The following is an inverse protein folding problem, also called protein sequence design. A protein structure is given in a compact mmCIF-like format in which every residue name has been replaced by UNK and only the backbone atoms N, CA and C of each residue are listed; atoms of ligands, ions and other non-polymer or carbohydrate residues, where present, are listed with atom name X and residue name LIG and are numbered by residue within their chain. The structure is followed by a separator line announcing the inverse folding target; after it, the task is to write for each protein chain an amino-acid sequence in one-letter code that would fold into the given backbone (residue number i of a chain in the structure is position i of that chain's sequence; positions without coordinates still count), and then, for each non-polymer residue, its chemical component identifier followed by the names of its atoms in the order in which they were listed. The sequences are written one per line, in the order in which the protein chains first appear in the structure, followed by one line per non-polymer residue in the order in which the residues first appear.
data_IF_925834380561
#
_entry.id   IF_925834380561
#
_cell.length_a   1.000
_cell.length_b   1.000
_cell.length_c   1.000
_cell.angle_alpha   90.00
_cell.angle_beta   90.00
_cell.angle_gamma   90.00
#
_symmetry.space_group_name_H-M   'P 1'
#
loop_
_entity.id
_entity.type
_entity.pdbx_description
1 polymer ?
#
# COMPACT_ATOMS: atom_id res chain seq x y z
N UNK A 1 -68.70 -15.59 -12.11
CA UNK A 1 -68.46 -17.43 -11.92
C UNK A 1 -66.77 -17.65 -11.88
N UNK A 2 -66.10 -16.55 -12.45
CA UNK A 2 -64.94 -16.90 -12.84
C UNK A 2 -64.05 -16.00 -11.70
N UNK A 3 -64.55 -15.35 -10.42
CA UNK A 3 -64.44 -14.63 -9.52
C UNK A 3 -63.50 -15.73 -8.44
N UNK A 4 -64.80 -16.96 -8.19
CA UNK A 4 -65.01 -17.78 -7.29
C UNK A 4 -63.83 -18.99 -8.05
N UNK A 5 -63.07 -18.70 -8.61
CA UNK A 5 -62.29 -19.92 -9.23
C UNK A 5 -60.89 -19.28 -8.77
N UNK A 6 -60.59 -17.75 -9.14
CA UNK A 6 -59.24 -17.34 -8.55
C UNK A 6 -59.22 -17.75 -6.97
N UNK A 7 -60.47 -17.28 -6.30
CA UNK A 7 -59.89 -17.72 -4.65
C UNK A 7 -60.05 -19.28 -4.09
N UNK A 8 -60.02 -20.24 -4.77
CA UNK A 8 -59.83 -21.50 -4.76
C UNK A 8 -58.52 -22.11 -4.96
N UNK A 9 -57.38 -21.10 -5.67
CA UNK A 9 -55.94 -21.37 -6.09
C UNK A 9 -55.44 -21.00 -4.42
N UNK A 10 -54.66 -22.50 -4.02
CA UNK A 10 -54.35 -22.66 -2.99
C UNK A 10 -53.15 -21.78 -2.79
N UNK A 11 -53.32 -20.62 -1.82
CA UNK A 11 -52.53 -19.75 -1.53
C UNK A 11 -50.80 -20.50 -1.85
N UNK A 12 -50.20 -21.48 -1.40
CA UNK A 12 -49.29 -22.06 -1.19
C UNK A 12 -49.02 -22.34 -3.03
N UNK A 13 -49.60 -22.45 -4.29
CA UNK A 13 -49.10 -22.62 -5.61
C UNK A 13 -49.10 -21.04 -6.35
N UNK A 14 -49.58 -20.29 -5.28
CA UNK A 14 -49.23 -18.51 -5.72
C UNK A 14 -47.79 -18.26 -5.07
N UNK A 15 -47.23 -19.10 -4.23
CA UNK A 15 -45.93 -18.96 -3.69
C UNK A 15 -44.90 -19.11 -5.42
N UNK A 16 -44.83 -18.77 -5.45
CA UNK A 16 -43.28 -18.28 -6.27
C UNK A 16 -42.00 -19.16 -5.75
N UNK A 17 -41.50 -20.47 -5.70
CA UNK A 17 -40.83 -21.19 -5.30
C UNK A 17 -39.56 -19.94 -4.38
N UNK A 18 -39.21 -20.42 -3.14
CA UNK A 18 -38.68 -19.19 -2.52
C UNK A 18 -37.07 -19.51 -3.01
N UNK A 19 -36.78 -18.87 -3.81
CA UNK A 19 -36.04 -18.28 -4.33
C UNK A 19 -35.22 -17.47 -3.19
N UNK A 20 -35.07 -18.10 -2.37
CA UNK A 20 -34.13 -17.34 -1.25
C UNK A 20 -32.94 -17.54 -2.05
N UNK A 21 -32.46 -16.17 -2.19
CA UNK A 21 -31.33 -15.65 -2.97
C UNK A 21 -30.00 -16.84 -2.82
N UNK A 22 -29.63 -17.96 -3.12
CA UNK A 22 -28.99 -18.67 -3.27
C UNK A 22 -27.35 -17.85 -3.34
N UNK A 23 -27.30 -17.30 -1.86
CA UNK A 23 -26.03 -16.36 -1.72
C UNK A 23 -24.70 -17.22 -1.36
N UNK A 24 -24.72 -18.91 -0.47
CA UNK A 24 -23.96 -20.07 -0.33
C UNK A 24 -22.87 -19.54 -1.71
N UNK A 25 -23.64 -20.14 -2.70
CA UNK A 25 -23.05 -20.14 -4.24
C UNK A 25 -21.71 -18.77 -4.32
N UNK A 26 -22.85 -17.87 -4.01
CA UNK A 26 -21.90 -16.59 -4.49
C UNK A 26 -20.83 -16.20 -3.76
N UNK A 27 -20.98 -16.36 -2.52
CA UNK A 27 -20.19 -16.21 -1.33
C UNK A 27 -18.67 -17.52 -1.56
N UNK A 28 -19.03 -19.02 -1.93
CA UNK A 28 -17.94 -19.62 -2.53
C UNK A 28 -17.59 -19.65 -3.50
N UNK A 29 -17.95 -18.65 -4.72
CA UNK A 29 -17.35 -18.09 -5.69
C UNK A 29 -16.35 -17.19 -5.35
N UNK A 30 -16.77 -15.88 -4.68
CA UNK A 30 -16.37 -15.68 -4.24
C UNK A 30 -15.13 -15.06 -3.37
N UNK A 31 -14.89 -16.51 -2.61
CA UNK A 31 -13.91 -16.95 -1.39
C UNK A 31 -12.78 -17.33 -2.17
N UNK A 32 -13.47 -18.42 -3.20
CA UNK A 32 -12.51 -19.03 -4.28
C UNK A 32 -11.53 -18.22 -5.20
N UNK A 33 -12.14 -17.06 -5.54
CA UNK A 33 -11.14 -15.95 -6.56
C UNK A 33 -10.64 -15.14 -5.33
N UNK A 34 -11.08 -14.31 -4.30
CA UNK A 34 -10.51 -12.95 -3.77
C UNK A 34 -9.56 -14.08 -2.95
N UNK A 35 -9.97 -14.89 -2.44
CA UNK A 35 -8.98 -15.56 -1.06
C UNK A 35 -7.41 -15.70 -2.25
N UNK A 36 -7.31 -16.32 -2.79
CA UNK A 36 -6.15 -16.92 -3.75
C UNK A 36 -5.51 -15.19 -3.58
N UNK A 37 -5.95 -14.35 -4.22
CA UNK A 37 -5.63 -13.26 -5.46
C UNK A 37 -5.17 -12.37 -4.28
N UNK A 38 -5.83 -12.52 -3.43
CA UNK A 38 -5.69 -11.13 -1.91
C UNK A 38 -4.33 -11.70 -1.37
N UNK A 39 -4.37 -12.83 -1.07
CA UNK A 39 -3.08 -13.46 -0.31
C UNK A 39 -1.63 -13.32 -1.47
N UNK A 40 -1.83 -13.56 -2.76
CA UNK A 40 -0.99 -13.08 -3.73
C UNK A 40 -0.45 -11.71 -3.67
N UNK A 41 -1.33 -10.91 -3.47
CA UNK A 41 -1.13 -9.54 -3.78
C UNK A 41 -0.17 -9.08 -2.40
N UNK A 42 -1.13 -9.79 -0.77
CA UNK A 42 -0.43 -9.02 -0.15
C UNK A 42 0.93 -9.78 0.15
N UNK A 43 1.07 -10.75 -0.28
CA UNK A 43 2.72 -11.57 -0.05
C UNK A 43 3.61 -10.66 -1.19
N UNK A 44 3.09 -10.32 -2.18
CA UNK A 44 4.01 -9.70 -3.12
C UNK A 44 4.16 -8.29 -2.31
N UNK A 45 3.50 -7.41 -1.78
CA UNK A 45 3.81 -5.90 -1.09
C UNK A 45 4.21 -6.43 -0.12
N UNK A 46 4.07 -7.20 1.01
CA UNK A 46 4.68 -7.55 1.98
C UNK A 46 6.29 -8.24 1.81
N UNK A 47 6.80 -8.93 0.73
CA UNK A 47 7.99 -8.57 0.33
C UNK A 47 8.79 -7.20 -0.25
N UNK A 48 7.95 -6.68 -0.61
CA UNK A 48 8.78 -5.45 -1.21
C UNK A 48 8.78 -4.22 0.13
N UNK A 49 7.13 -5.01 1.03
CA UNK A 49 7.71 -4.26 2.70
C UNK A 49 8.75 -4.07 3.60
N UNK A 50 9.10 -5.89 3.31
CA UNK A 50 10.07 -5.91 3.87
C UNK A 50 11.56 -5.37 3.59
N UNK A 51 11.59 -5.71 2.40
CA UNK A 51 12.84 -5.09 1.50
C UNK A 51 13.15 -3.51 1.59
N UNK A 52 12.36 -3.05 1.50
CA UNK A 52 12.26 -1.60 1.65
C UNK A 52 12.79 -1.28 2.86
N UNK A 53 11.95 -1.71 3.71
CA UNK A 53 12.04 -1.09 5.37
C UNK A 53 13.56 -1.17 5.46
N UNK A 54 14.22 -2.74 5.22
CA UNK A 54 15.76 -2.68 5.97
C UNK A 54 16.57 -1.76 4.57
N UNK A 55 16.35 -1.45 3.37
CA UNK A 55 17.33 -0.98 2.29
C UNK A 55 16.86 0.73 2.52
N UNK A 56 15.73 1.05 2.81
CA UNK A 56 15.96 2.57 3.20
C UNK A 56 17.18 3.01 4.10
N UNK A 57 16.78 2.28 5.57
CA UNK A 57 18.19 2.28 6.46
C UNK A 57 19.52 2.19 5.79
N UNK A 58 19.42 1.49 4.81
CA UNK A 58 21.04 1.12 4.69
C UNK A 58 21.52 2.48 3.66
N UNK A 59 20.66 3.13 2.98
CA UNK A 59 20.64 3.62 2.01
C UNK A 59 21.03 5.06 2.67
N UNK A 60 20.10 5.40 3.72
CA UNK A 60 20.21 6.28 4.41
C UNK A 60 21.94 6.43 5.18
N UNK A 61 22.30 4.87 5.55
CA UNK A 61 23.63 5.40 6.14
C UNK A 61 24.75 5.65 4.83
N UNK A 62 24.64 4.75 3.81
CA UNK A 62 25.47 5.39 2.36
C UNK A 62 25.37 6.64 2.56
N UNK A 63 24.14 7.39 2.13
CA UNK A 63 24.12 8.68 1.61
C UNK A 63 24.48 9.63 2.69
N UNK A 64 24.62 9.46 4.30
CA UNK A 64 25.40 9.99 5.05
C UNK A 64 26.73 9.96 5.01
N UNK A 65 27.23 8.72 5.10
CA UNK A 65 28.95 8.47 4.87
C UNK A 65 29.45 9.26 3.43
N UNK A 66 28.83 9.12 2.50
CA UNK A 66 29.54 9.78 0.97
C UNK A 66 29.25 11.24 1.29
N UNK A 67 27.93 12.06 1.76
CA UNK A 67 28.06 13.33 2.05
C UNK A 67 29.19 14.06 3.23
N UNK A 68 29.60 13.00 4.46
CA UNK A 68 30.82 12.98 5.18
C UNK A 68 32.37 12.88 4.51
N UNK A 69 32.12 11.74 3.60
CA UNK A 69 33.41 11.58 2.73
C UNK A 69 33.03 12.98 1.94
N UNK A 70 32.48 14.01 1.18
CA UNK A 70 32.29 14.81 0.30
C UNK A 70 32.70 15.99 0.73
N UNK A 71 32.48 16.50 2.33
CA UNK A 71 32.80 17.81 2.91
C UNK A 71 34.15 17.76 3.39
N UNK A 72 34.42 16.50 3.59
CA UNK A 72 36.21 15.96 4.48
C UNK A 72 37.07 15.76 3.07
N UNK A 73 36.90 15.63 2.56
CA UNK A 73 37.89 14.96 1.11
C UNK A 73 37.67 15.70 0.15
N UNK A 74 36.80 16.33 -0.10
CA UNK A 74 36.61 17.37 -1.14
C UNK A 74 37.55 18.92 -0.79
N UNK A 75 38.77 19.31 -1.49
CA UNK A 75 39.68 20.46 -1.11
C UNK A 75 38.86 22.01 -1.38
N UNK A 76 37.87 21.68 -2.29
CA UNK A 76 37.52 23.01 -2.19
C UNK A 76 36.37 23.18 -1.88
N UNK A 77 35.47 22.14 -1.14
CA UNK A 77 34.31 22.28 -0.08
C UNK A 77 35.08 23.11 1.26
N UNK A 78 35.96 21.94 2.09
CA UNK A 78 36.81 22.59 3.09
C UNK A 78 37.22 24.03 2.84
N UNK A 79 37.60 24.74 1.71
CA UNK A 79 38.56 25.84 1.59
C UNK A 79 37.42 26.53 1.83
N UNK A 80 35.92 26.44 1.09
CA UNK A 80 34.78 27.23 0.91
C UNK A 80 33.99 27.38 2.36
N UNK A 81 34.06 26.53 2.80
CA UNK A 81 33.25 26.58 4.14
C UNK A 81 34.07 27.37 5.73
N UNK A 82 35.72 27.01 5.12
CA UNK A 82 36.41 27.54 6.27
C UNK A 82 36.53 29.12 6.16
N UNK A 83 36.74 29.51 4.48
CA UNK A 83 36.23 30.86 4.06
C UNK A 83 35.43 31.68 4.78
N UNK A 84 33.95 30.87 4.49
CA UNK A 84 32.72 31.42 4.90
C UNK A 84 32.68 31.38 6.29
N UNK A 85 33.19 30.43 7.22
CA UNK A 85 33.14 30.88 8.53
C UNK A 85 33.82 31.56 8.93
N UNK A 86 35.28 32.09 8.57
CA UNK A 86 36.00 32.93 8.82
C UNK A 86 35.56 34.36 8.55
N UNK A 87 35.16 34.66 7.71
CA UNK A 87 34.01 35.53 6.85
C UNK A 87 33.16 35.83 8.21
N UNK A 88 32.09 34.93 8.31
CA UNK A 88 30.99 35.18 9.35
C UNK A 88 31.52 35.15 10.48
N UNK A 89 32.44 35.24 11.02
CA UNK A 89 33.61 35.46 12.21
C UNK A 89 34.40 36.63 12.47
N UNK A 90 33.70 37.49 11.36
CA UNK A 90 34.92 39.03 11.45
C UNK A 90 36.21 38.60 10.55
N UNK A 91 36.96 37.76 10.69
CA UNK A 91 38.11 37.43 10.11
C UNK A 91 38.12 37.62 8.42
N UNK A 92 38.80 37.97 7.83
CA UNK A 92 38.93 38.68 6.36
C UNK A 92 40.05 37.95 6.07
N UNK A 93 39.48 36.73 4.89
CA UNK A 93 40.10 36.09 4.40
C UNK A 93 40.23 36.02 3.01
N UNK A 94 41.31 36.94 2.36
CA UNK A 94 41.12 36.98 0.93
C UNK A 94 41.98 35.79 0.55
#
# INVERSE_FOLDING_TARGET
MLHHLMASIPLELLAAPDDELKTDQLADWLRQIFGPLFLVIVSIVAIFFLFTREITRFVQFIVLAIGIGVIFYVPKIIETTAKAIATALGVDVS
#
